data_IF_431798835836
#
_entry.id   IF_431798835836
#
_cell.length_a   1.000
_cell.length_b   1.000
_cell.length_c   1.000
_cell.angle_alpha   90.00
_cell.angle_beta   90.00
_cell.angle_gamma   90.00
#
_symmetry.space_group_name_H-M   'P 1'
#
loop_
_entity.id
_entity.type
_entity.pdbx_description
1 polymer ?
#
# COMPACT_ATOMS: atom_id res chain seq x y z
N UNK A 1 -4.73 -55.70 -41.68
CA UNK A 1 -4.94 -54.49 -40.85
C UNK A 1 -4.68 -54.62 -39.55
N UNK A 2 -3.66 -53.95 -39.01
CA UNK A 2 -2.95 -53.50 -38.00
C UNK A 2 -3.85 -51.95 -37.19
N UNK A 3 -4.69 -52.18 -36.07
CA UNK A 3 -4.68 -51.04 -34.99
C UNK A 3 -3.53 -50.56 -34.62
N UNK A 4 -3.60 -49.05 -35.28
CA UNK A 4 -2.66 -47.78 -34.74
C UNK A 4 -3.14 -47.40 -33.74
N UNK A 5 -1.80 -47.59 -32.74
CA UNK A 5 -1.53 -47.00 -31.50
C UNK A 5 -1.19 -45.93 -31.95
N UNK A 6 -1.55 -44.65 -31.40
CA UNK A 6 -1.57 -43.23 -31.98
C UNK A 6 -2.20 -42.89 -30.21
N UNK A 7 -0.62 -42.68 -29.05
CA UNK A 7 -0.74 -42.13 -28.01
C UNK A 7 -0.80 -40.87 -28.36
N UNK A 8 -1.86 -40.03 -27.70
CA UNK A 8 -1.71 -38.30 -27.30
C UNK A 8 -2.77 -37.56 -26.65
N UNK A 9 -2.36 -38.80 -25.39
CA UNK A 9 -2.69 -37.82 -23.75
C UNK A 9 -1.95 -36.94 -23.72
N UNK A 10 -2.10 -35.68 -24.41
CA UNK A 10 -1.91 -33.98 -23.81
C UNK A 10 -2.06 -34.29 -22.23
N UNK A 11 -0.81 -34.37 -21.67
CA UNK A 11 -0.60 -34.67 -20.42
C UNK A 11 -1.30 -32.94 -20.25
N UNK A 12 -2.27 -32.68 -19.29
CA UNK A 12 -2.33 -31.74 -18.54
C UNK A 12 -1.31 -31.51 -17.72
N UNK A 13 -0.21 -30.61 -17.25
CA UNK A 13 0.85 -30.45 -16.57
C UNK A 13 0.59 -31.05 -15.30
N UNK A 14 1.53 -32.20 -14.73
CA UNK A 14 0.39 -32.37 -13.44
C UNK A 14 0.69 -31.13 -12.34
N UNK A 15 -0.43 -31.12 -11.47
CA UNK A 15 -0.49 -30.37 -10.65
C UNK A 15 0.58 -30.55 -9.35
N UNK A 16 1.56 -31.49 -9.53
CA UNK A 16 2.37 -31.43 -8.53
C UNK A 16 3.80 -30.58 -9.52
N UNK A 17 4.07 -30.87 -10.75
CA UNK A 17 4.69 -29.58 -11.54
C UNK A 17 4.54 -28.31 -10.93
N UNK A 18 3.27 -27.93 -11.13
CA UNK A 18 2.81 -26.57 -10.66
C UNK A 18 3.61 -26.47 -8.92
N UNK A 19 3.08 -27.04 -8.31
CA UNK A 19 3.82 -26.81 -6.79
C UNK A 19 4.82 -26.86 -6.52
N UNK A 20 5.92 -27.86 -7.47
CA UNK A 20 7.16 -27.41 -7.15
C UNK A 20 7.90 -26.36 -7.90
N UNK A 21 7.24 -25.60 -8.78
CA UNK A 21 7.53 -24.87 -9.36
C UNK A 21 6.80 -23.26 -8.46
N UNK A 22 6.08 -23.34 -7.32
CA UNK A 22 5.53 -22.06 -6.97
C UNK A 22 6.61 -22.52 -5.54
N UNK A 23 6.97 -23.65 -5.28
CA UNK A 23 7.77 -23.75 -3.85
C UNK A 23 9.15 -22.98 -4.53
N UNK A 24 9.39 -23.52 -5.24
CA UNK A 24 10.89 -22.71 -6.04
C UNK A 24 11.04 -21.00 -5.91
N UNK A 25 9.49 -20.79 -6.44
CA UNK A 25 9.32 -18.93 -6.69
C UNK A 25 9.59 -18.60 -5.40
N UNK A 26 8.69 -19.38 -4.21
CA UNK A 26 8.57 -18.63 -3.02
C UNK A 26 10.05 -18.45 -1.95
N UNK A 27 10.65 -19.93 -2.34
CA UNK A 27 12.07 -20.41 -2.03
C UNK A 27 12.64 -18.67 -2.68
N UNK A 28 13.13 -18.35 -3.85
CA UNK A 28 13.64 -17.34 -4.68
C UNK A 28 13.36 -16.14 -3.84
N UNK A 29 11.90 -16.03 -3.57
CA UNK A 29 11.57 -14.44 -2.71
C UNK A 29 11.78 -14.46 -1.79
N UNK A 30 12.05 -15.19 -1.10
CA UNK A 30 12.33 -15.21 0.31
C UNK A 30 13.88 -14.70 0.72
N UNK A 31 14.50 -15.24 -0.46
CA UNK A 31 16.03 -14.94 -0.54
C UNK A 31 16.21 -13.47 -1.13
N UNK A 32 15.42 -12.90 -1.82
CA UNK A 32 15.36 -11.85 -2.52
C UNK A 32 15.22 -10.99 -1.37
N UNK A 33 14.34 -10.79 -0.46
CA UNK A 33 13.98 -10.34 0.61
C UNK A 33 14.93 -9.97 1.69
N UNK A 34 15.59 -11.40 1.97
CA UNK A 34 16.59 -11.80 2.85
C UNK A 34 18.18 -10.81 2.33
N UNK A 35 18.01 -10.90 0.63
CA UNK A 35 19.12 -10.06 0.72
C UNK A 35 19.02 -8.37 0.52
N UNK A 36 17.51 -8.46 -0.01
CA UNK A 36 17.39 -6.58 0.01
C UNK A 36 17.49 -5.98 1.81
N UNK A 37 17.12 -6.94 2.76
CA UNK A 37 17.01 -6.45 3.48
C UNK A 37 18.62 -6.54 4.60
N UNK A 38 19.47 -7.55 4.18
CA UNK A 38 20.66 -7.14 4.71
C UNK A 38 21.68 -6.52 3.93
N UNK A 39 21.73 -6.21 2.58
CA UNK A 39 21.91 -5.30 1.74
C UNK A 39 21.64 -3.55 2.61
N UNK A 40 20.07 -3.59 2.97
CA UNK A 40 19.73 -2.46 3.35
C UNK A 40 20.18 -1.99 4.27
N UNK A 41 21.00 -2.84 5.14
CA UNK A 41 21.86 -2.32 6.94
C UNK A 41 23.17 -2.34 6.18
N UNK A 42 23.71 -2.80 5.33
CA UNK A 42 25.22 -1.88 5.12
C UNK A 42 24.92 -0.01 4.41
N UNK A 43 24.21 0.10 4.18
CA UNK A 43 24.04 1.49 4.16
C UNK A 43 23.92 2.63 5.53
N UNK A 44 23.99 1.93 6.73
CA UNK A 44 24.01 3.04 7.50
C UNK A 44 25.01 3.24 7.48
N UNK A 45 25.68 4.94 7.37
CA UNK A 45 26.59 5.68 7.56
C UNK A 45 27.20 5.46 8.72
N UNK A 46 28.09 5.73 9.38
CA UNK A 46 28.75 6.08 10.80
C UNK A 46 28.15 7.24 11.13
N UNK A 47 27.49 6.34 12.30
CA UNK A 47 26.47 7.42 13.28
C UNK A 47 26.92 8.59 13.57
N UNK A 48 26.72 9.67 12.91
CA UNK A 48 27.64 11.19 13.52
C UNK A 48 26.53 11.15 14.23
N UNK A 49 26.65 12.01 15.81
CA UNK A 49 26.36 12.07 16.87
C UNK A 49 25.31 13.08 16.79
N UNK A 50 24.06 12.63 16.81
CA UNK A 50 22.97 13.43 16.55
C UNK A 50 22.57 14.88 17.43
N UNK A 51 23.19 15.82 16.32
CA UNK A 51 22.40 17.06 16.64
C UNK A 51 20.98 16.97 16.89
N UNK A 52 20.47 17.25 17.95
CA UNK A 52 18.62 17.23 17.90
C UNK A 52 18.45 18.47 16.92
N UNK A 53 17.14 17.96 15.58
CA UNK A 53 16.58 18.65 14.98
C UNK A 53 15.56 19.50 15.45
N UNK A 54 15.56 21.04 15.61
CA UNK A 54 14.92 22.16 16.54
C UNK A 54 13.48 21.94 15.58
N UNK A 55 12.56 20.65 15.21
CA UNK A 55 11.12 20.80 14.19
C UNK A 55 11.06 19.61 13.97
N UNK A 56 10.58 18.52 14.58
CA UNK A 56 10.21 17.34 14.39
C UNK A 56 9.27 18.05 15.43
N UNK A 57 8.18 18.71 15.69
CA UNK A 57 7.13 19.41 15.56
C UNK A 57 6.45 18.18 15.47
N UNK A 58 5.29 17.31 16.68
CA UNK A 58 4.69 16.39 16.33
C UNK A 58 3.26 16.61 15.71
N UNK A 59 3.01 16.67 14.25
CA UNK A 59 2.42 17.02 13.42
C UNK A 59 1.32 16.54 13.86
N UNK A 60 0.22 17.46 13.85
CA UNK A 60 -1.34 17.00 14.49
C UNK A 60 -1.97 15.47 13.52
N UNK A 61 -1.29 14.39 14.83
CA UNK A 61 -2.46 13.58 14.14
C UNK A 61 -3.53 12.73 14.68
N UNK A 62 -4.22 14.02 13.36
CA UNK A 62 -5.64 14.22 13.75
C UNK A 62 -6.70 12.54 13.22
N UNK A 63 -7.25 11.99 13.76
CA UNK A 63 -7.65 10.52 13.80
C UNK A 63 -9.04 10.47 13.00
N UNK A 64 -9.28 9.82 12.16
CA UNK A 64 -10.53 9.81 11.31
C UNK A 64 -11.28 9.34 12.28
N UNK A 65 -12.16 9.02 13.08
CA UNK A 65 -12.93 9.15 14.61
C UNK A 65 -13.35 10.72 14.40
N UNK A 66 -12.47 11.78 14.57
CA UNK A 66 -12.42 13.24 14.62
C UNK A 66 -13.08 13.69 14.04
N UNK A 67 -12.33 13.55 12.43
CA UNK A 67 -12.56 13.77 11.32
C UNK A 67 -14.86 13.49 11.26
N UNK A 68 -14.91 12.05 11.80
CA UNK A 68 -16.36 11.84 11.52
C UNK A 68 -17.03 12.51 12.42
N UNK A 69 -16.52 12.82 13.54
CA UNK A 69 -17.33 13.49 14.50
C UNK A 69 -17.95 14.98 14.24
N UNK A 70 -17.10 15.31 12.98
CA UNK A 70 -17.20 17.03 12.40
C UNK A 70 -18.46 16.46 11.51
N UNK A 71 -18.77 15.51 10.84
CA UNK A 71 -20.00 15.38 10.02
C UNK A 71 -19.72 15.99 8.70
N UNK A 72 -18.79 15.86 8.14
CA UNK A 72 -17.98 16.29 6.89
C UNK A 72 -19.30 16.27 5.83
N UNK A 73 -19.04 17.14 5.00
CA UNK A 73 -20.14 17.26 3.87
C UNK A 73 -19.44 15.92 2.60
N UNK A 74 -21.01 15.41 2.47
CA UNK A 74 -20.60 14.69 1.25
C UNK A 74 -20.55 15.22 -0.47
N UNK A 75 -19.84 15.22 -1.23
CA UNK A 75 -19.33 14.91 -2.15
C UNK A 75 -20.16 14.16 -3.30
N UNK A 76 -21.32 14.75 -3.79
CA UNK A 76 -21.62 13.55 -5.20
C UNK A 76 -21.25 13.46 -6.53
N UNK A 77 -20.24 14.80 -6.54
CA UNK A 77 -20.74 14.61 -8.23
C UNK A 77 -21.24 15.51 -8.54
N UNK A 78 -21.16 16.22 -9.27
CA UNK A 78 -22.19 17.52 -9.75
C UNK A 78 -21.43 18.10 -11.16
N UNK A 79 -22.71 18.27 -12.21
CA UNK A 79 -22.22 19.01 -13.25
C UNK A 79 -21.83 20.38 -13.05
N UNK A 80 -22.52 21.50 -11.91
CA UNK A 80 -22.08 22.25 -11.72
C UNK A 80 -20.91 22.75 -10.79
N UNK A 81 -19.67 24.05 -11.14
CA UNK A 81 -19.01 23.95 -10.62
C UNK A 81 -19.44 24.92 -8.97
N UNK A 82 -20.02 25.54 -9.06
CA UNK A 82 -20.53 26.26 -7.37
C UNK A 82 -20.66 25.62 -6.76
N UNK A 83 -21.14 24.36 -7.15
CA UNK A 83 -21.56 23.35 -5.90
C UNK A 83 -20.32 22.49 -5.65
N UNK A 84 -18.72 22.12 -6.45
CA UNK A 84 -17.93 22.09 -6.14
C UNK A 84 -17.08 22.82 -4.98
N UNK A 85 -17.44 24.04 -5.06
CA UNK A 85 -16.79 25.56 -4.95
C UNK A 85 -17.21 24.96 -3.66
N UNK A 86 -18.53 24.96 -2.90
CA UNK A 86 -19.68 25.04 -2.05
C UNK A 86 -19.11 23.67 -0.96
N UNK A 87 -18.74 22.72 -1.55
CA UNK A 87 -18.47 21.36 -0.88
C UNK A 87 -17.16 21.36 -0.36
N UNK A 88 -16.51 22.45 -1.22
CA UNK A 88 -14.81 22.40 -0.97
C UNK A 88 -14.66 22.97 0.51
N UNK A 89 -15.32 24.62 0.27
CA UNK A 89 -15.47 25.25 1.75
C UNK A 89 -15.90 24.78 2.78
N UNK A 90 -17.05 23.70 2.35
CA UNK A 90 -17.38 23.06 3.87
C UNK A 90 -16.64 22.22 4.69
N UNK A 91 -15.82 21.50 3.36
CA UNK A 91 -14.44 20.68 3.83
C UNK A 91 -13.08 21.54 4.80
N UNK A 92 -13.15 22.34 4.34
CA UNK A 92 -12.15 23.70 4.93
C UNK A 92 -12.19 23.81 6.03
N UNK A 93 -13.97 24.15 6.57
CA UNK A 93 -14.47 24.62 7.71
C UNK A 93 -13.92 23.38 8.65
N UNK A 94 -14.59 21.91 7.97
CA UNK A 94 -13.95 21.07 8.75
C UNK A 94 -12.36 20.93 9.72
N UNK A 95 -11.96 21.09 8.51
CA UNK A 95 -10.09 20.92 8.43
C UNK A 95 -9.66 21.83 9.77
N UNK A 96 -10.22 23.11 9.48
CA UNK A 96 -10.18 24.61 10.58
C UNK A 96 -10.01 24.04 11.87
N UNK A 97 -11.76 23.27 11.46
CA UNK A 97 -12.14 23.19 13.05
C UNK A 97 -11.39 21.61 13.75
N UNK A 98 -10.81 21.42 13.16
CA UNK A 98 -9.53 20.02 13.72
C UNK A 98 -8.97 20.88 14.04
N UNK A 99 -8.00 21.69 13.19
CA UNK A 99 -6.54 22.38 13.90
C UNK A 99 -6.91 23.51 15.07
N UNK A 100 -8.32 23.56 15.45
CA UNK A 100 -8.60 24.50 16.64
C UNK A 100 -8.73 24.25 18.14
N UNK A 101 -9.20 22.59 18.09
CA UNK A 101 -10.00 22.03 19.18
C UNK A 101 -8.36 21.19 20.12
N UNK A 102 -7.45 22.12 19.91
CA UNK A 102 -5.90 21.55 20.76
C UNK A 102 -5.96 22.90 21.95
#
# INVERSE_FOLDING_TARGET
MPPRRGRGRRGAAEPEDRVDRIERILEGLVQVVHDVHNNNNHDEAPQQPAMPMPGAGAMPRTTIKQFQQLRPPTFYGTPDPMAAESWLFGIERVFRSLAMHR
#
